data_IF_135965157263
#
_entry.id   IF_135965157263
#
_cell.length_a   1.000
_cell.length_b   1.000
_cell.length_c   1.000
_cell.angle_alpha   90.00
_cell.angle_beta   90.00
_cell.angle_gamma   90.00
#
_symmetry.space_group_name_H-M   'P 1'
#
loop_
_entity.id
_entity.type
_entity.pdbx_description
1 polymer ?
#
# COMPACT_ATOMS: atom_id res chain seq x y z
N UNK A 1 -5.58 -24.91 -2.35
CA UNK A 1 -5.00 -24.00 -2.73
C UNK A 1 -5.61 -22.79 -1.69
N UNK A 2 -5.53 -22.41 -0.69
CA UNK A 2 -6.52 -21.08 0.05
C UNK A 2 -5.62 -20.13 -0.53
N UNK A 3 -6.72 -19.13 -1.54
CA UNK A 3 -6.67 -17.84 -1.67
C UNK A 3 -7.09 -16.50 -0.35
N UNK A 4 -6.68 -15.78 -0.08
CA UNK A 4 -6.59 -14.94 0.37
C UNK A 4 -7.36 -13.55 -0.09
N UNK A 5 -8.54 -12.98 0.40
CA UNK A 5 -8.65 -11.43 -0.24
C UNK A 5 -8.68 -10.45 1.27
N UNK A 6 -8.06 -9.65 0.73
CA UNK A 6 -7.72 -8.41 1.56
C UNK A 6 -8.16 -7.21 0.93
N UNK A 7 -9.19 -5.76 2.09
CA UNK A 7 -9.66 -4.86 1.60
C UNK A 7 -8.75 -4.11 2.30
N UNK A 8 -8.02 -3.00 1.76
CA UNK A 8 -6.74 -2.22 1.86
C UNK A 8 -7.23 -0.81 1.71
N UNK A 9 -8.07 0.02 2.92
CA UNK A 9 -8.15 1.27 2.85
C UNK A 9 -6.83 2.22 2.31
N UNK A 10 -6.07 2.78 1.61
CA UNK A 10 -4.97 3.78 1.25
C UNK A 10 -5.66 4.84 1.53
N UNK A 11 -6.52 5.17 1.96
CA UNK A 11 -6.69 6.48 1.49
C UNK A 11 -6.29 7.86 2.25
N UNK A 12 -5.32 7.13 3.68
CA UNK A 12 -4.36 7.93 4.33
C UNK A 12 -3.31 8.61 3.55
N UNK A 13 -2.57 8.24 2.83
CA UNK A 13 -1.43 8.21 2.19
C UNK A 13 -1.57 9.00 0.81
N UNK A 14 -2.67 9.43 0.23
CA UNK A 14 -2.75 10.39 -1.10
C UNK A 14 -3.32 11.60 -1.04
N UNK A 15 -3.24 11.83 0.11
CA UNK A 15 -2.94 13.68 0.48
C UNK A 15 -2.08 13.86 -0.69
N UNK A 16 -1.64 14.16 -1.80
CA UNK A 16 -0.76 14.82 -2.39
C UNK A 16 -1.44 16.12 -2.15
N UNK A 17 -0.64 17.02 -1.85
CA UNK A 17 -0.37 18.49 -1.49
C UNK A 17 -1.17 19.70 -2.25
N UNK A 18 -2.31 18.92 -2.81
CA UNK A 18 -3.76 20.08 -3.14
C UNK A 18 -4.30 20.43 -1.64
N UNK A 19 -3.54 21.14 -1.01
CA UNK A 19 -3.72 22.12 0.05
C UNK A 19 -5.18 22.26 0.26
N UNK A 20 -6.32 21.91 0.77
CA UNK A 20 -7.54 22.15 1.27
C UNK A 20 -7.75 21.40 2.69
N UNK A 21 -7.12 22.15 3.45
CA UNK A 21 -7.71 22.26 4.98
C UNK A 21 -7.36 21.05 5.22
N UNK A 22 -6.15 20.74 5.69
CA UNK A 22 -5.43 19.87 6.94
C UNK A 22 -3.95 20.03 7.40
N UNK A 23 -3.81 19.94 8.48
CA UNK A 23 -3.14 20.26 9.77
C UNK A 23 -1.64 21.24 9.44
N UNK A 24 -1.93 21.98 9.87
CA UNK A 24 -1.32 22.89 9.75
C UNK A 24 0.14 23.19 10.36
N UNK A 25 0.25 21.85 10.99
CA UNK A 25 1.54 21.28 11.86
C UNK A 25 2.10 20.04 10.73
N UNK A 26 3.12 20.73 10.06
CA UNK A 26 4.33 19.89 9.16
C UNK A 26 5.82 20.36 9.85
N UNK A 27 6.75 20.01 9.61
CA UNK A 27 8.36 20.04 9.73
C UNK A 27 8.73 20.22 8.40
N UNK A 28 10.07 21.04 8.06
CA UNK A 28 10.56 20.73 6.89
C UNK A 28 11.56 20.40 7.50
N UNK A 29 12.51 19.58 6.51
CA UNK A 29 13.78 19.26 6.87
C UNK A 29 14.20 18.99 5.18
N UNK A 30 15.70 18.82 5.34
CA UNK A 30 16.60 18.88 4.69
C UNK A 30 17.10 17.57 4.37
N UNK A 31 16.68 16.27 3.60
CA UNK A 31 17.55 15.21 3.67
C UNK A 31 19.20 15.00 3.37
N UNK A 32 20.04 14.67 3.59
CA UNK A 32 21.25 14.31 3.23
C UNK A 32 21.85 13.06 3.61
N UNK A 33 22.22 12.07 2.80
CA UNK A 33 23.27 11.06 1.96
C UNK A 33 24.45 11.43 3.38
N UNK A 34 24.71 10.32 3.76
CA UNK A 34 25.88 10.33 5.34
C UNK A 34 26.92 9.36 4.33
N UNK A 35 26.81 8.19 3.90
CA UNK A 35 27.46 7.66 2.80
C UNK A 35 26.84 6.52 2.49
N UNK A 36 27.03 5.89 1.59
CA UNK A 36 26.47 4.45 0.76
C UNK A 36 28.16 3.61 1.01
N UNK A 37 27.80 2.71 1.95
CA UNK A 37 28.93 1.90 1.62
C UNK A 37 29.49 1.28 0.72
N UNK A 38 30.02 0.75 -0.30
CA UNK A 38 30.63 -0.03 -0.91
C UNK A 38 29.78 -0.45 -1.92
N UNK A 39 30.34 -1.85 -2.41
CA UNK A 39 28.91 -2.48 -3.31
C UNK A 39 28.17 -3.21 -2.49
N UNK A 40 28.07 -2.89 -1.05
CA UNK A 40 26.43 -3.42 -0.38
C UNK A 40 25.36 -1.80 -1.03
N UNK A 41 24.54 -2.36 -1.46
CA UNK A 41 23.20 -1.29 -1.52
C UNK A 41 22.76 -0.40 -0.66
N UNK A 42 23.16 -0.48 0.15
CA UNK A 42 22.90 0.17 1.47
C UNK A 42 22.80 2.03 1.64
N UNK A 43 22.05 2.67 1.91
CA UNK A 43 22.12 4.31 1.90
C UNK A 43 22.34 4.37 3.54
N UNK A 44 22.99 5.41 4.26
CA UNK A 44 22.90 6.55 5.15
C UNK A 44 22.15 7.74 4.90
N UNK A 45 20.58 8.23 5.45
CA UNK A 45 19.96 9.23 5.07
C UNK A 45 19.68 9.72 6.63
N UNK A 46 20.57 10.68 6.70
CA UNK A 46 19.95 11.67 7.73
C UNK A 46 18.67 12.58 7.24
N UNK A 47 17.46 12.45 7.80
CA UNK A 47 16.30 13.30 7.85
C UNK A 47 15.97 14.39 8.63
N UNK A 48 16.60 14.16 9.82
CA UNK A 48 16.96 15.75 10.39
C UNK A 48 17.02 14.96 12.19
N UNK A 49 17.59 16.26 12.78
CA UNK A 49 17.62 15.60 14.12
C UNK A 49 16.83 14.65 14.99
N UNK A 50 17.58 13.62 15.32
CA UNK A 50 17.04 12.53 15.30
C UNK A 50 16.76 11.37 15.09
N UNK A 51 16.76 11.52 13.52
CA UNK A 51 15.88 10.59 12.58
C UNK A 51 16.66 10.14 11.38
N UNK A 52 17.41 8.82 11.44
CA UNK A 52 18.67 8.80 10.39
C UNK A 52 17.93 7.46 9.82
N UNK A 53 17.71 7.38 8.80
CA UNK A 53 17.70 6.03 8.31
C UNK A 53 18.41 5.25 7.50
N UNK A 54 18.78 3.60 7.89
CA UNK A 54 19.68 3.06 8.01
C UNK A 54 18.87 1.66 6.93
N UNK A 55 19.23 2.56 4.98
CA UNK A 55 18.38 1.59 4.41
C UNK A 55 18.90 0.77 3.20
N UNK A 56 18.18 -0.25 3.31
CA UNK A 56 18.44 -1.54 2.45
C UNK A 56 17.43 -1.89 1.32
N UNK A 57 17.90 -2.29 0.44
CA UNK A 57 17.29 -2.59 -1.47
C UNK A 57 15.62 -3.23 -0.72
N UNK A 58 14.71 -2.70 -1.72
CA UNK A 58 13.41 -3.23 -1.68
C UNK A 58 13.58 -4.08 -2.31
N UNK A 59 12.49 -5.46 -2.55
CA UNK A 59 12.16 -6.56 -3.31
C UNK A 59 10.73 -6.99 -3.27
N UNK A 60 9.59 -6.03 -4.05
CA UNK A 60 8.80 -6.15 -3.65
C UNK A 60 7.51 -6.58 -5.25
N UNK A 61 8.26 -6.71 -6.31
CA UNK A 61 7.77 -6.17 -7.82
C UNK A 61 8.40 -7.83 -8.30
N UNK A 62 7.38 -8.47 -8.77
CA UNK A 62 8.12 -9.29 -9.96
C UNK A 62 8.81 -8.85 -10.68
N UNK A 63 9.86 -9.46 -11.46
CA UNK A 63 10.56 -9.11 -12.35
C UNK A 63 9.58 -8.53 -13.89
N UNK A 64 8.13 -10.15 -14.07
CA UNK A 64 7.35 -9.72 -15.08
C UNK A 64 6.70 -9.46 -14.52
N UNK A 65 6.23 -8.18 -13.65
CA UNK A 65 5.36 -7.45 -13.10
C UNK A 65 4.27 -6.96 -15.05
N UNK A 66 3.14 -7.40 -14.54
CA UNK A 66 1.79 -6.93 -15.40
C UNK A 66 0.89 -5.71 -14.77
N UNK A 67 0.74 -4.75 -15.93
CA UNK A 67 -0.28 -3.70 -15.16
C UNK A 67 -1.58 -3.81 -16.31
N UNK A 68 -2.23 -3.94 -15.50
CA UNK A 68 -4.01 -3.76 -16.54
C UNK A 68 -4.67 -2.91 -16.41
N UNK A 69 -4.63 -2.24 -17.02
CA UNK A 69 -5.84 -1.06 -17.58
C UNK A 69 -7.48 -1.65 -17.79
N UNK A 70 -8.19 -1.82 -16.84
CA UNK A 70 -9.82 -1.61 -17.49
C UNK A 70 -10.21 -0.73 -17.38
N UNK A 71 -10.20 0.33 -16.93
CA UNK A 71 -10.86 2.13 -16.91
C UNK A 71 -11.14 2.62 -18.33
N UNK A 72 -10.55 1.36 -19.84
CA UNK A 72 -11.56 1.74 -21.13
C UNK A 72 -12.35 0.76 -21.67
N UNK A 73 -12.66 0.93 -22.76
CA UNK A 73 -13.58 0.10 -23.65
C UNK A 73 -13.19 -1.76 -23.68
N UNK A 74 -11.94 -1.52 -23.79
CA UNK A 74 -10.93 -3.02 -24.38
C UNK A 74 -9.85 -3.04 -22.96
N UNK A 75 -9.66 -3.63 -22.36
CA UNK A 75 -8.83 -4.61 -21.34
C UNK A 75 -6.90 -3.56 -21.68
N UNK A 76 -6.51 -3.17 -21.63
CA UNK A 76 -5.20 -2.43 -21.87
C UNK A 76 -4.19 -3.21 -20.55
N UNK A 77 -3.18 -3.87 -21.53
CA UNK A 77 -2.63 -4.92 -20.41
C UNK A 77 -0.10 -4.46 -20.84
N UNK A 78 -0.01 -4.07 -19.94
CA UNK A 78 1.31 -3.21 -19.80
C UNK A 78 2.43 -4.56 -19.35
N UNK A 79 3.20 -4.86 -20.19
CA UNK A 79 4.19 -5.66 -19.36
C UNK A 79 5.34 -4.67 -18.10
N UNK A 80 5.94 -4.82 -17.62
CA UNK A 80 6.59 -3.60 -16.66
C UNK A 80 7.64 -4.35 -16.17
N UNK A 81 8.80 -4.13 -15.58
CA UNK A 81 10.17 -4.84 -15.35
C UNK A 81 10.19 -3.73 -14.01
N UNK A 82 9.79 -4.86 -12.95
CA UNK A 82 9.65 -4.72 -11.51
C UNK A 82 10.86 -4.19 -10.84
N UNK A 83 12.09 -5.14 -10.96
CA UNK A 83 13.36 -4.97 -10.69
C UNK A 83 14.10 -3.18 -11.41
N UNK A 84 13.37 -2.83 -12.65
CA UNK A 84 13.44 -1.81 -12.70
C UNK A 84 13.08 -0.15 -12.29
N UNK A 85 11.74 -0.86 -11.54
CA UNK A 85 10.51 0.05 -10.79
C UNK A 85 11.30 -0.02 -9.45
N UNK A 86 11.66 -0.71 -9.15
CA UNK A 86 11.93 -0.68 -7.71
C UNK A 86 13.39 0.19 -7.01
N UNK A 87 13.80 0.14 -8.24
CA UNK A 87 15.65 0.65 -8.37
C UNK A 87 15.77 1.79 -7.29
N UNK A 88 15.04 2.53 -7.03
CA UNK A 88 14.70 4.00 -6.28
C UNK A 88 14.48 3.36 -4.68
N UNK A 89 13.98 2.02 -4.18
CA UNK A 89 12.92 2.16 -3.43
C UNK A 89 14.13 0.99 -2.22
N UNK A 90 13.72 1.97 -0.99
CA UNK A 90 14.15 1.23 -0.23
C UNK A 90 13.96 0.88 1.15
N UNK A 91 14.26 0.49 2.43
CA UNK A 91 13.70 -0.10 3.40
C UNK A 91 14.53 0.21 4.57
N UNK A 92 13.69 0.61 5.85
CA UNK A 92 14.88 0.44 7.01
C UNK A 92 13.32 -0.15 8.09
N UNK A 93 14.01 -1.63 8.12
CA UNK A 93 13.60 -2.41 9.16
C UNK A 93 13.21 -1.70 10.29
N UNK A 94 14.08 -1.58 10.97
CA UNK A 94 13.73 -1.20 12.67
C UNK A 94 13.19 0.17 12.68
N UNK A 95 12.93 1.17 11.86
CA UNK A 95 11.89 2.52 11.69
C UNK A 95 10.95 2.07 10.83
N UNK A 96 10.88 1.07 10.66
CA UNK A 96 9.03 0.68 10.07
C UNK A 96 8.99 1.54 8.63
N UNK A 97 10.33 1.95 8.02
CA UNK A 97 10.31 2.84 6.69
C UNK A 97 10.36 2.15 5.74
N UNK A 98 9.27 2.53 4.84
CA UNK A 98 9.92 2.59 3.48
C UNK A 98 9.83 4.02 2.94
N UNK A 99 10.68 3.68 1.81
CA UNK A 99 10.84 5.10 1.01
C UNK A 99 11.66 5.04 -0.57
N UNK A 100 11.13 5.87 -1.33
CA UNK A 100 11.76 6.27 -2.55
C UNK A 100 12.84 7.09 -2.37
N UNK A 101 13.95 7.07 -2.88
CA UNK A 101 15.23 8.08 -2.61
C UNK A 101 15.83 8.14 -4.29
N UNK A 102 15.47 9.67 -4.58
CA UNK A 102 16.40 9.68 -6.09
C UNK A 102 17.33 10.42 -5.59
N UNK A 103 18.59 10.74 -6.20
CA UNK A 103 19.57 11.52 -6.36
C UNK A 103 19.93 12.20 -7.52
N UNK A 104 19.80 13.31 -7.71
CA UNK A 104 20.33 14.11 -8.76
C UNK A 104 21.23 15.39 -8.53
N UNK A 105 22.17 15.54 -9.43
CA UNK A 105 23.22 16.43 -9.00
C UNK A 105 23.65 16.83 -7.50
N UNK A 106 24.14 15.73 -6.69
CA UNK A 106 23.89 16.13 -5.32
C UNK A 106 22.82 16.15 -4.62
N UNK A 107 22.21 16.51 -5.03
CA UNK A 107 20.62 16.51 -4.37
C UNK A 107 20.32 15.33 -4.05
N UNK A 108 18.92 15.27 -2.75
CA UNK A 108 18.57 14.01 -2.74
C UNK A 108 16.90 14.43 -2.74
N UNK A 109 16.04 13.63 -3.05
CA UNK A 109 14.96 13.02 -3.10
C UNK A 109 14.24 12.52 -2.56
N UNK A 110 13.44 12.47 -1.35
CA UNK A 110 12.82 11.40 -0.14
C UNK A 110 11.12 11.49 -0.46
N UNK A 111 11.01 10.27 -0.64
CA UNK A 111 9.09 10.61 -0.19
C UNK A 111 9.10 8.59 0.10
N UNK A 112 7.70 8.79 1.01
CA UNK A 112 7.36 7.53 1.40
C UNK A 112 7.09 8.09 3.01
N UNK A 113 7.26 6.51 3.60
CA UNK A 113 7.19 6.01 5.21
C UNK A 113 7.94 6.35 5.71
N UNK A 114 8.59 7.04 6.68
CA UNK A 114 9.66 7.73 7.54
C UNK A 114 9.49 6.91 8.99
N UNK A 115 8.47 6.59 9.76
CA UNK A 115 7.98 5.48 10.59
C UNK A 115 6.63 5.42 10.63
N UNK A 116 5.79 4.82 11.58
CA UNK A 116 4.54 4.55 11.30
C UNK A 116 3.80 5.59 11.72
N UNK A 117 4.19 6.30 12.06
CA UNK A 117 3.12 7.55 12.30
C UNK A 117 3.40 8.83 11.00
N UNK A 118 4.68 8.73 10.37
CA UNK A 118 5.42 9.90 10.05
C UNK A 118 5.60 9.67 8.63
N UNK A 119 5.33 10.64 7.71
CA UNK A 119 5.38 10.44 6.10
C UNK A 119 6.51 11.91 5.64
N UNK A 120 7.05 11.51 4.54
CA UNK A 120 7.63 12.48 3.93
C UNK A 120 7.58 12.77 2.43
N UNK A 121 7.84 13.58 2.28
CA UNK A 121 7.60 14.12 0.74
C UNK A 121 8.42 15.20 0.30
N UNK A 122 8.53 15.47 -0.99
CA UNK A 122 9.76 16.72 -1.35
C UNK A 122 8.75 17.96 -1.77
N UNK A 123 9.39 18.98 -1.61
CA UNK A 123 8.96 20.99 -2.15
C UNK A 123 9.47 21.55 -2.56
N UNK A 124 9.06 21.11 -3.78
CA UNK A 124 9.63 21.53 -4.99
C UNK A 124 9.35 23.00 -5.45
N UNK A 125 8.30 23.40 -4.60
CA UNK A 125 8.60 25.18 -4.77
C UNK A 125 9.10 25.74 -3.78
N UNK A 126 9.23 25.34 -2.81
CA UNK A 126 10.24 25.78 -1.78
C UNK A 126 11.77 25.64 -2.04
N UNK A 127 12.37 26.85 -1.94
CA UNK A 127 14.13 27.74 -2.01
C UNK A 127 14.59 26.40 -1.55
N UNK A 128 15.41 25.93 -2.49
CA UNK A 128 16.45 25.13 -1.82
C UNK A 128 17.40 25.47 -1.14
N UNK A 129 17.53 24.87 -0.13
CA UNK A 129 18.67 25.22 0.79
C UNK A 129 20.28 25.97 0.77
N UNK A 130 21.47 26.74 1.62
CA UNK A 130 22.59 27.24 0.66
C UNK A 130 22.91 26.14 -0.05
N UNK A 131 23.41 24.90 0.30
CA UNK A 131 24.08 23.86 0.53
C UNK A 131 23.33 23.18 -0.84
N UNK A 132 21.90 23.48 -1.28
CA UNK A 132 21.22 23.20 -2.49
C UNK A 132 20.62 21.72 -2.24
N UNK A 133 20.50 21.51 -0.75
CA UNK A 133 19.70 20.47 -0.68
C UNK A 133 18.21 20.65 -1.06
N UNK A 134 17.30 19.50 -0.90
CA UNK A 134 15.99 19.80 -1.50
C UNK A 134 14.69 19.82 0.15
N UNK A 135 13.88 20.98 -0.16
CA UNK A 135 13.14 20.96 1.26
C UNK A 135 11.86 19.77 0.87
N UNK A 136 11.83 19.60 2.22
CA UNK A 136 10.67 18.62 2.74
C UNK A 136 9.46 18.74 3.72
N UNK A 137 8.29 18.53 3.29
CA UNK A 137 7.58 18.44 4.33
C UNK A 137 7.57 16.96 4.84
N UNK A 138 7.55 16.79 6.38
CA UNK A 138 7.38 15.53 7.17
C UNK A 138 5.95 16.02 8.01
N UNK A 139 4.94 15.04 7.67
CA UNK A 139 4.04 15.05 8.47
C UNK A 139 3.34 14.03 9.31
N UNK A 140 2.47 14.50 10.17
CA UNK A 140 1.96 13.30 11.01
C UNK A 140 0.16 12.47 10.05
N UNK A 141 0.58 11.33 9.92
CA UNK A 141 -0.37 10.66 9.76
C UNK A 141 -1.33 9.82 10.66
N UNK A 142 -2.47 10.54 11.44
CA UNK A 142 -3.05 10.22 12.32
C UNK A 142 -3.43 8.53 12.16
N UNK A 143 -2.91 7.50 12.63
CA UNK A 143 -3.02 6.59 12.60
C UNK A 143 -4.49 5.96 13.03
N UNK A 144 -5.43 5.41 12.57
CA UNK A 144 -6.57 5.13 13.33
C UNK A 144 -6.20 4.93 14.40
N UNK A 145 -7.12 4.79 15.91
CA UNK A 145 -6.91 4.58 16.59
C UNK A 145 -6.82 3.28 16.85
N UNK A 146 -5.41 2.72 17.20
CA UNK A 146 -5.56 1.29 17.18
C UNK A 146 -6.40 0.48 17.81
N UNK A 147 -7.08 0.13 17.17
CA UNK A 147 -8.09 -0.83 17.39
C UNK A 147 -7.58 -1.87 17.52
N UNK A 148 -7.58 -2.63 18.67
CA UNK A 148 -7.10 -4.05 18.97
C UNK A 148 -7.74 -5.14 17.73
N UNK A 149 -7.50 -5.83 17.51
CA UNK A 149 -8.16 -7.09 16.48
C UNK A 149 -8.86 -6.68 15.20
N UNK A 150 -7.88 -5.47 14.02
CA UNK A 150 -8.49 -5.73 12.70
C UNK A 150 -7.84 -7.01 11.76
N UNK A 151 -8.79 -8.26 12.54
CA UNK A 151 -8.62 -8.99 11.65
C UNK A 151 -10.27 -9.16 11.02
N UNK A 152 -11.04 -9.26 9.62
CA UNK A 152 -11.92 -9.39 9.52
C UNK A 152 -12.13 -11.34 9.42
N UNK A 153 -12.30 -11.81 10.85
CA UNK A 153 -12.75 -13.25 10.32
C UNK A 153 -13.56 -13.44 8.96
N UNK A 154 -13.04 -13.95 8.35
CA UNK A 154 -13.81 -14.65 7.51
C UNK A 154 -14.84 -15.28 8.56
N UNK A 155 -15.46 -15.15 9.05
CA UNK A 155 -16.61 -15.95 9.72
C UNK A 155 -17.63 -16.52 8.62
N UNK A 156 -17.24 -17.73 8.60
CA UNK A 156 -18.16 -19.24 7.88
C UNK A 156 -18.29 -19.04 6.66
N UNK A 157 -17.35 -18.39 5.88
CA UNK A 157 -16.73 -19.55 4.17
C UNK A 157 -16.54 -21.20 5.02
N UNK A 158 -18.01 -21.81 5.48
CA UNK A 158 -17.90 -23.17 5.09
C UNK A 158 -17.24 -23.84 3.96
N UNK A 159 -15.93 -23.90 4.47
CA UNK A 159 -15.32 -24.68 3.41
C UNK A 159 -15.54 -26.65 3.77
N UNK A 160 -16.65 -26.75 2.86
CA UNK A 160 -17.02 -28.03 2.76
C UNK A 160 -15.66 -28.70 2.32
N UNK A 161 -15.09 -29.35 3.43
CA UNK A 161 -13.91 -30.52 3.01
C UNK A 161 -14.95 -31.49 2.16
N UNK A 162 -14.82 -31.73 1.04
CA UNK A 162 -14.84 -32.80 0.04
C UNK A 162 -13.23 -34.01 0.19
N UNK A 163 -13.37 -34.14 1.63
CA UNK A 163 -12.62 -34.99 1.74
C UNK A 163 -12.82 -36.49 1.59
N UNK A 164 -13.23 -37.00 0.62
CA UNK A 164 -13.71 -37.86 0.12
C UNK A 164 -12.15 -38.93 0.23
N UNK A 165 -12.90 -39.82 1.25
CA UNK A 165 -11.93 -40.92 2.00
C UNK A 165 -10.73 -41.61 0.94
N UNK A 166 -10.18 -41.89 1.15
CA UNK A 166 -8.85 -42.35 0.55
C UNK A 166 -7.88 -42.69 1.89
N UNK A 167 -7.81 -43.77 2.14
CA UNK A 167 -6.76 -44.29 3.22
C UNK A 167 -5.57 -43.63 3.72
N UNK A 168 -5.49 -43.10 4.91
CA UNK A 168 -4.17 -42.68 5.29
C UNK A 168 -3.17 -43.52 5.47
N UNK A 169 -2.22 -42.62 4.40
CA UNK A 169 -0.76 -42.79 4.19
C UNK A 169 -0.19 -41.57 5.18
N UNK A 170 1.02 -41.90 5.65
CA UNK A 170 1.62 -41.20 6.81
C UNK A 170 1.68 -39.03 5.88
N UNK A 171 1.44 -38.45 7.17
CA UNK A 171 1.06 -37.21 6.58
C UNK A 171 2.47 -36.78 5.99
N UNK A 172 2.51 -36.26 4.57
CA UNK A 172 3.73 -36.18 3.97
C UNK A 172 3.77 -34.91 4.86
N UNK A 173 5.34 -34.76 5.82
CA UNK A 173 5.60 -33.57 5.81
C UNK A 173 6.45 -31.95 5.18
N UNK A 174 5.29 -31.40 4.18
CA UNK A 174 5.14 -30.39 3.41
C UNK A 174 6.30 -29.71 3.62
N UNK A 175 7.38 -29.54 3.09
CA UNK A 175 8.38 -28.28 4.01
C UNK A 175 7.74 -27.26 3.11
N UNK A 176 7.25 -26.40 4.17
CA UNK A 176 7.12 -24.99 3.43
C UNK A 176 8.36 -24.27 3.48
N UNK A 177 8.15 -23.54 1.96
CA UNK A 177 9.54 -22.83 1.80
C UNK A 177 10.03 -21.33 2.70
N UNK A 178 11.45 -21.41 2.89
CA UNK A 178 11.45 -20.30 3.95
C UNK A 178 12.77 -18.80 2.86
N UNK A 179 12.27 -18.40 2.38
CA UNK A 179 10.40 -17.20 3.09
C UNK A 179 9.75 -18.31 2.06
N UNK A 180 8.63 -18.10 2.68
CA UNK A 180 7.01 -17.96 1.95
C UNK A 180 6.65 -16.89 1.04
N UNK A 181 7.08 -16.87 -0.53
CA UNK A 181 6.16 -16.00 -1.05
C UNK A 181 4.92 -15.81 -1.06
N UNK A 182 4.33 -14.76 -1.24
CA UNK A 182 2.35 -14.85 -1.45
C UNK A 182 2.86 -14.04 -2.80
N UNK A 183 2.05 -14.60 -3.72
CA UNK A 183 2.08 -13.99 -4.61
C UNK A 183 0.69 -13.09 -4.40
N UNK A 184 0.39 -11.50 -5.39
CA UNK A 184 -0.50 -11.30 -4.79
C UNK A 184 -0.80 -9.94 -6.14
N UNK A 185 -1.91 -9.84 -6.22
CA UNK A 185 -2.52 -9.08 -7.39
C UNK A 185 -2.72 -7.68 -6.73
N UNK A 186 -3.00 -6.74 -7.08
CA UNK A 186 -3.42 -5.71 -6.36
C UNK A 186 -4.48 -5.11 -7.14
N UNK A 187 -5.51 -5.02 -7.00
CA UNK A 187 -6.79 -4.08 -7.39
C UNK A 187 -6.56 -2.52 -7.04
N UNK A 188 -7.32 -1.69 -7.76
CA UNK A 188 -6.96 -0.21 -7.62
C UNK A 188 -8.18 0.21 -8.23
N UNK A 189 -9.28 1.26 -7.64
CA UNK A 189 -10.20 1.72 -8.22
C UNK A 189 -9.95 3.05 -8.83
N UNK A 190 -10.98 3.81 -9.43
CA UNK A 190 -10.58 5.30 -9.88
C UNK A 190 -10.36 5.80 -9.30
N UNK A 191 -11.03 6.17 -7.75
CA UNK A 191 -10.91 7.48 -6.30
C UNK A 191 -9.62 7.38 -6.41
N UNK A 192 -8.61 5.95 -6.53
CA UNK A 192 -7.07 6.13 -6.03
C UNK A 192 -6.14 6.29 -6.91
N UNK A 193 -6.34 5.57 -8.29
CA UNK A 193 -5.42 5.72 -9.05
C UNK A 193 -5.51 6.91 -10.36
N UNK A 194 -6.83 8.05 -10.20
CA UNK A 194 -6.40 9.55 -10.84
C UNK A 194 -6.03 10.57 -10.20
N UNK A 195 -5.28 9.83 -8.78
CA UNK A 195 -4.42 10.70 -7.99
C UNK A 195 -2.87 10.52 -8.16
N UNK A 196 -2.56 10.06 -9.25
CA UNK A 196 -1.38 9.28 -10.22
C UNK A 196 -1.32 10.36 -11.24
N UNK A 197 -0.21 10.95 -11.70
CA UNK A 197 0.04 11.20 -13.18
C UNK A 197 0.22 10.84 -14.06
N UNK A 198 0.72 9.24 -13.85
CA UNK A 198 0.89 8.20 -14.20
C UNK A 198 1.19 6.58 -13.59
N UNK A 199 1.20 5.65 -14.82
CA UNK A 199 1.33 4.46 -13.84
C UNK A 199 3.09 4.36 -13.28
N UNK A 200 3.90 4.40 -13.08
CA UNK A 200 4.83 4.58 -12.90
C UNK A 200 5.05 5.06 -11.75
N UNK A 201 4.52 6.18 -11.09
CA UNK A 201 4.20 6.78 -9.69
C UNK A 201 3.40 6.31 -9.43
N UNK A 202 1.95 5.11 -9.53
CA UNK A 202 0.80 4.21 -9.21
C UNK A 202 2.35 3.46 -8.08
N UNK A 203 2.46 2.62 -9.39
CA UNK A 203 3.32 1.87 -8.99
C UNK A 203 4.55 1.51 -8.13
N UNK A 204 5.10 2.75 -8.14
CA UNK A 204 6.17 3.38 -7.10
C UNK A 204 5.47 3.63 -5.79
N UNK A 205 4.28 3.99 -5.50
CA UNK A 205 3.20 4.53 -4.46
C UNK A 205 3.07 2.66 -3.80
N UNK A 206 2.47 1.81 -4.33
CA UNK A 206 2.00 1.22 -3.90
C UNK A 206 3.36 -0.08 -3.75
N UNK A 207 4.17 -0.34 -4.22
CA UNK A 207 5.47 -0.93 -3.36
C UNK A 207 5.96 -0.25 -2.79
N UNK A 208 5.88 0.95 -2.68
CA UNK A 208 6.63 1.40 -1.01
C UNK A 208 5.72 1.67 -0.01
N UNK A 209 4.43 1.15 -0.56
CA UNK A 209 3.36 1.63 0.72
C UNK A 209 3.27 0.04 0.99
N UNK A 210 3.63 -0.94 0.13
CA UNK A 210 3.55 -2.57 0.87
C UNK A 210 4.61 -3.23 1.04
N UNK A 211 5.51 -2.30 1.04
CA UNK A 211 6.53 -2.77 1.44
C UNK A 211 6.91 -3.04 2.99
N UNK A 212 5.92 -1.66 3.46
CA UNK A 212 5.91 -1.34 5.06
C UNK A 212 4.97 -2.35 5.69
N UNK A 213 3.91 -2.88 5.14
CA UNK A 213 3.44 -3.62 5.24
C UNK A 213 4.01 -5.30 5.38
N UNK A 214 4.76 -5.37 4.46
CA UNK A 214 6.18 -6.38 4.38
C UNK A 214 7.13 -6.41 5.18
N UNK A 215 7.02 -5.41 5.85
CA UNK A 215 8.23 -5.46 6.88
C UNK A 215 7.92 -5.74 8.06
N UNK A 216 6.38 -5.88 8.40
CA UNK A 216 5.63 -6.56 10.04
C UNK A 216 5.37 -7.97 9.34
N UNK A 217 5.25 -8.26 8.54
CA UNK A 217 5.58 -10.14 8.19
C UNK A 217 6.93 -10.28 8.40
N UNK A 218 7.60 -9.69 8.27
CA UNK A 218 9.28 -10.24 8.03
C UNK A 218 9.57 -10.77 9.59
N UNK A 219 8.75 -9.99 10.98
CA UNK A 219 9.05 -10.53 12.24
C UNK A 219 8.16 -11.75 12.19
N UNK A 220 7.64 -12.15 11.48
CA UNK A 220 6.88 -13.78 11.36
C UNK A 220 8.18 -15.05 11.39
N UNK A 221 8.30 -16.00 12.21
CA UNK A 221 10.00 -16.23 12.52
C UNK A 221 9.54 -17.98 11.41
N UNK A 222 8.29 -18.40 10.95
CA UNK A 222 8.28 -19.59 10.55
C UNK A 222 7.15 -20.10 10.39
N UNK A 223 6.65 -19.93 8.65
CA UNK A 223 8.04 -19.44 7.77
C UNK A 223 8.15 -17.87 7.50
N UNK A 224 8.96 -17.22 7.53
CA UNK A 224 9.10 -15.52 7.16
C UNK A 224 8.34 -15.62 5.80
N UNK A 225 7.61 -14.86 5.72
CA UNK A 225 6.49 -14.27 4.94
C UNK A 225 7.04 -13.24 4.16
N UNK A 226 6.90 -13.19 2.49
CA UNK A 226 7.17 -12.01 1.90
C UNK A 226 6.00 -11.71 0.98
N UNK A 227 5.61 -10.53 0.86
CA UNK A 227 4.60 -10.51 -0.07
C UNK A 227 5.88 -10.10 -1.78
N UNK A 228 4.82 -10.59 -2.70
CA UNK A 228 5.54 -10.27 -4.07
C UNK A 228 4.50 -9.70 -4.95
N UNK A 229 4.65 -8.38 -5.76
CA UNK A 229 3.15 -8.14 -6.46
C UNK A 229 3.66 -8.38 -7.63
N UNK A 230 2.72 -9.37 -8.19
CA UNK A 230 3.10 -10.15 -9.50
C UNK A 230 1.94 -9.07 -10.61
N UNK A 231 0.69 -9.11 -9.97
CA UNK A 231 -0.20 -8.14 -10.73
C UNK A 231 -0.60 -7.41 -10.34
N UNK A 232 -0.69 -5.72 -11.19
CA UNK A 232 -1.53 -4.73 -10.41
C UNK A 232 -2.61 -4.25 -11.46
N UNK A 233 -3.84 -4.17 -11.07
CA UNK A 233 -5.33 -3.90 -11.62
C UNK A 233 -6.06 -2.47 -11.85
N UNK A 234 -5.95 -1.86 -12.71
CA UNK A 234 -6.53 -0.18 -12.70
C UNK A 234 -8.27 -1.12 -13.11
N UNK A 235 -9.37 -0.63 -12.39
CA UNK A 235 -10.10 -1.02 -12.57
C UNK A 235 -11.45 0.25 -11.70
N UNK A 236 -12.33 0.75 -12.58
CA UNK A 236 -13.64 1.25 -12.27
C UNK A 236 -13.84 1.08 -11.26
N UNK A 237 -14.78 -0.16 -10.73
CA UNK A 237 -15.28 -0.88 -9.92
C UNK A 237 -15.94 -0.71 -10.08
N UNK A 238 -16.92 -0.61 -11.46
CA UNK A 238 -18.70 -0.29 -11.25
C UNK A 238 -19.44 -1.90 -10.64
N UNK A 239 -18.73 -2.81 -10.75
CA UNK A 239 -19.48 -4.08 -10.78
C UNK A 239 -18.87 -4.30 -9.06
N UNK A 240 -18.64 -4.11 -8.52
CA UNK A 240 -18.22 -4.64 -6.99
C UNK A 240 -18.25 -3.44 -6.30
N UNK A 241 -17.57 -2.54 -6.42
CA UNK A 241 -17.69 -1.22 -5.61
C UNK A 241 -19.04 -0.79 -4.91
N UNK A 242 -19.26 -0.68 -3.74
CA UNK A 242 -20.84 -0.52 -3.40
C UNK A 242 -20.47 1.12 -2.14
N UNK A 243 -21.58 1.53 -2.92
CA UNK A 243 -21.06 3.24 -2.18
C UNK A 243 -22.07 3.47 -1.21
N UNK A 244 -21.82 4.26 0.04
CA UNK A 244 -22.32 4.59 1.16
C UNK A 244 -22.39 6.23 0.76
N UNK A 245 -23.33 7.15 1.02
CA UNK A 245 -23.42 8.63 0.42
C UNK A 245 -24.08 8.83 1.71
N UNK A 246 -23.20 9.42 2.71
CA UNK A 246 -23.65 10.65 4.07
C UNK A 246 -23.55 11.85 3.94
N UNK A 247 -24.91 12.51 4.29
CA UNK A 247 -25.00 14.37 4.61
C UNK A 247 -23.99 14.43 5.37
N UNK A 248 -23.25 15.37 4.93
CA UNK A 248 -21.77 16.19 6.04
C UNK A 248 -22.97 17.73 5.88
N UNK A 249 -23.22 18.07 6.78
CA UNK A 249 -24.71 19.33 7.36
C UNK A 249 -22.90 20.31 7.60
N UNK A 250 -21.43 19.89 8.34
CA UNK A 250 -20.87 20.84 8.52
C UNK A 250 -20.14 21.66 7.30
N UNK A 251 -20.02 20.73 5.67
CA UNK A 251 -19.32 21.08 4.45
C UNK A 251 -20.31 21.98 3.57
N UNK A 252 -20.92 23.16 3.43
CA UNK A 252 -21.82 23.51 3.23
C UNK A 252 -21.36 23.71 1.18
N UNK A 253 -20.02 23.71 0.88
CA UNK A 253 -19.94 23.22 -0.36
C UNK A 253 -19.62 22.14 -1.13
N UNK A 254 -19.67 21.23 -0.23
CA UNK A 254 -19.98 19.67 -0.56
C UNK A 254 -21.27 18.70 0.36
N UNK A 255 -21.76 19.00 0.48
CA UNK A 255 -22.94 18.18 1.75
C UNK A 255 -23.00 16.87 1.76
N UNK A 256 -21.85 16.05 0.53
CA UNK A 256 -22.20 15.09 0.69
C UNK A 256 -20.85 13.94 0.58
N UNK A 257 -20.13 13.34 1.67
CA UNK A 257 -19.10 12.39 1.44
C UNK A 257 -19.69 10.83 0.65
N UNK A 258 -18.63 10.22 0.33
CA UNK A 258 -18.57 9.02 -0.74
C UNK A 258 -18.05 8.40 0.65
N UNK A 259 -18.44 7.44 0.37
CA UNK A 259 -17.81 6.10 1.18
C UNK A 259 -18.05 4.44 0.83
N UNK A 260 -16.97 3.98 0.42
CA UNK A 260 -17.11 2.35 0.01
C UNK A 260 -17.54 1.83 1.17
N UNK A 261 -18.62 0.78 1.20
CA UNK A 261 -19.15 -0.17 2.43
C UNK A 261 -18.05 -1.90 1.74
N UNK A 262 -16.95 -1.92 2.96
CA UNK A 262 -16.61 -2.46 2.91
C UNK A 262 -17.56 -4.11 2.68
N UNK A 263 -18.15 -3.68 3.89
CA UNK A 263 -18.89 -5.55 4.51
C UNK A 263 -19.43 -5.68 2.80
N UNK A 264 -20.27 -4.93 1.83
CA UNK A 264 -20.96 -4.98 0.51
C UNK A 264 -20.18 -5.56 -0.64
N UNK A 265 -18.86 -4.56 -0.50
CA UNK A 265 -17.93 -4.61 -1.71
C UNK A 265 -16.86 -5.72 -1.50
N UNK A 266 -16.65 -5.92 -0.44
CA UNK A 266 -15.79 -7.28 -0.27
C UNK A 266 -16.23 -8.51 -0.82
N UNK A 267 -17.35 -9.00 -0.40
CA UNK A 267 -17.86 -10.15 -1.10
C UNK A 267 -18.00 -10.18 -2.83
N UNK A 268 -18.06 -9.29 -3.29
CA UNK A 268 -18.18 -8.98 -4.92
C UNK A 268 -16.75 -8.60 -5.58
N UNK A 269 -16.28 -7.83 -4.57
CA UNK A 269 -14.67 -7.66 -5.42
C UNK A 269 -13.93 -9.63 -4.98
N UNK A 270 -14.53 -10.30 -4.28
CA UNK A 270 -13.96 -11.47 -3.71
C UNK A 270 -14.67 -12.41 -5.49
N UNK A 271 -15.79 -11.98 -5.65
CA UNK A 271 -16.56 -12.94 -6.30
C UNK A 271 -15.70 -13.14 -7.98
N UNK A 272 -15.58 -11.37 -8.49
CA UNK A 272 -14.99 -11.05 -9.42
C UNK A 272 -13.18 -11.20 -9.63
N UNK A 273 -12.66 -11.61 -8.86
CA UNK A 273 -11.11 -12.08 -8.77
C UNK A 273 -10.81 -13.62 -7.93
N UNK A 274 -11.86 -14.26 -8.06
CA UNK A 274 -11.76 -15.61 -7.18
C UNK A 274 -10.61 -16.30 -8.51
N UNK A 275 -11.04 -16.09 -9.74
CA UNK A 275 -10.29 -16.82 -10.94
C UNK A 275 -8.62 -16.74 -10.74
N UNK A 276 -8.04 -15.42 -9.92
CA UNK A 276 -6.60 -14.99 -10.01
C UNK A 276 -5.83 -16.07 -10.06
N UNK A 277 -4.55 -15.95 -10.65
CA UNK A 277 -3.65 -16.98 -10.54
C UNK A 277 -2.77 -17.10 -8.84
N UNK A 278 -2.65 -15.45 -8.88
CA UNK A 278 -2.30 -15.45 -7.54
C UNK A 278 -2.67 -15.71 -6.38
N UNK A 279 -1.43 -16.26 -5.00
CA UNK A 279 -2.13 -16.49 -3.95
C UNK A 279 -3.02 -15.75 -3.00
N UNK A 280 -2.90 -14.04 -3.21
CA UNK A 280 -4.07 -13.20 -2.64
C UNK A 280 -3.79 -12.13 -3.49
N UNK A 281 -5.69 -11.65 -3.33
CA UNK A 281 -5.82 -10.48 -3.93
C UNK A 281 -6.15 -9.43 -2.98
N UNK A 282 -5.55 -7.61 -3.40
CA UNK A 282 -5.72 -6.89 -2.68
C UNK A 282 -6.78 -5.55 -3.33
N UNK A 283 -8.14 -5.15 -2.54
CA UNK A 283 -8.26 -3.90 -3.25
C UNK A 283 -7.58 -2.35 -2.18
N UNK A 284 -7.42 -1.84 -3.19
CA UNK A 284 -7.12 -0.50 -2.80
C UNK A 284 -7.98 0.53 -3.46
N UNK A 285 -8.32 1.58 -2.29
CA UNK A 285 -9.74 2.76 -2.30
C UNK A 285 -8.85 3.21 -2.10
N UNK A 286 -9.27 4.62 -3.00
CA UNK A 286 -9.13 5.96 -3.00
C UNK A 286 -9.92 6.85 -1.88
N UNK A 287 -11.48 6.04 -1.73
CA UNK A 287 -12.68 6.03 -0.80
C UNK A 287 -12.45 5.44 0.41
N UNK A 288 -12.50 6.49 1.67
CA UNK A 288 -13.17 5.65 3.29
C UNK A 288 -13.77 4.78 2.89
N UNK A 289 -13.35 3.68 4.10
CA UNK A 289 -14.51 2.80 4.57
C UNK A 289 -15.39 3.18 5.46
N UNK A 290 -16.56 2.61 4.69
CA UNK A 290 -17.62 2.24 5.93
C UNK A 290 -18.51 1.49 6.24
N UNK A 291 -19.54 0.80 7.05
CA UNK A 291 -20.14 0.20 7.43
C UNK A 291 -21.95 0.76 7.83
N UNK A 292 -22.48 0.15 7.10
CA UNK A 292 -24.03 0.84 7.63
C UNK A 292 -24.98 -0.46 8.33
N UNK A 293 -25.23 -0.02 9.48
CA UNK A 293 -26.15 -0.70 10.18
C UNK A 293 -27.27 -0.15 10.13
N UNK A 294 -28.27 -0.45 9.84
CA UNK A 294 -29.79 -0.04 9.21
C UNK A 294 -29.39 1.35 8.89
N UNK A 295 -29.73 2.60 9.44
CA UNK A 295 -29.94 3.67 8.99
C UNK A 295 -28.29 4.42 9.51
N UNK A 296 -27.90 3.66 10.50
CA UNK A 296 -26.69 4.33 11.14
C UNK A 296 -25.47 4.35 9.86
N UNK A 297 -24.88 4.93 9.78
CA UNK A 297 -23.28 4.86 8.99
C UNK A 297 -22.18 5.25 10.14
N UNK A 298 -21.36 3.35 10.12
CA UNK A 298 -20.51 3.46 10.82
C UNK A 298 -18.94 3.78 9.82
N UNK A 299 -17.84 5.06 10.50
CA UNK A 299 -16.61 5.08 9.68
C UNK A 299 -15.53 3.70 10.48
N UNK A 300 -16.30 3.80 11.47
CA UNK A 300 -15.17 2.62 12.84
C UNK A 300 -15.79 1.04 11.34
N UNK A 301 -14.84 1.04 10.77
CA UNK A 301 -14.83 -0.15 9.82
C UNK A 301 -13.85 -1.37 10.57
N UNK A 302 -14.00 -2.29 11.22
CA UNK A 302 -13.49 -3.23 11.91
C UNK A 302 -13.10 -4.27 10.47
N UNK A 303 -11.73 -3.80 10.04
CA UNK A 303 -11.45 -4.59 8.95
C UNK A 303 -10.46 -6.02 9.15
#
# INVERSE_FOLDING_TARGET
MMRYIFLCALSALIQNATVRGESRNFEVAYPKVLGSRGLSSEKVIHIKEGLTLHLEKISILSENLVLTDLSGKEPVVTPMNGKYMERNLYHDKEKMAAVEVKEENGAVEVSGVISDTLRIVPLHLMARSEDGSIAHKIFKVNAPAHRGHDYAEASNIQLEERCNGHNLSTPRQIQVPDPFLIETLIVVDKYFYENFDNDAQLVTYIATSLATVSIRYSNASNPKVQLLIVYITKDVGTDFLRHILVSDASNLANPFKLYTSAQETLPQFARKYRNTTCDAAMLVTGLELANRNGADVSTDVKG
#
